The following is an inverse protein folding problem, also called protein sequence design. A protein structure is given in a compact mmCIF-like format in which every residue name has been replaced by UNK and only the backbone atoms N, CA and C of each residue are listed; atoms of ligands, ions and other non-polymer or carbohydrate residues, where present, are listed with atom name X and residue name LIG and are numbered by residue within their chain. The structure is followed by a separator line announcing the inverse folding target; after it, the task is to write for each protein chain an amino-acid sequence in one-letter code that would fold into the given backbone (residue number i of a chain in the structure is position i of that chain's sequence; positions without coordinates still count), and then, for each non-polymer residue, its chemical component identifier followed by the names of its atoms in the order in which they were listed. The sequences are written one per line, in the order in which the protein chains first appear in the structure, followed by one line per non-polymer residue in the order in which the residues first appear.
data_IF_990847953028
#
_entry.id   IF_990847953028
#
_cell.length_a   1.000
_cell.length_b   1.000
_cell.length_c   1.000
_cell.angle_alpha   90.00
_cell.angle_beta   90.00
_cell.angle_gamma   90.00
#
_symmetry.space_group_name_H-M   'P 1'
#
loop_
_entity.id
_entity.type
_entity.pdbx_description
1 polymer ?
#
# COMPACT_ATOMS: atom_id res chain seq x y z
N UNK A 1 -1.36 6.01 23.17
CA UNK A 1 -1.04 7.28 22.70
C UNK A 1 0.56 6.33 21.58
N UNK A 2 0.19 6.56 20.34
CA UNK A 2 0.72 5.55 19.62
C UNK A 2 1.95 6.78 18.93
N UNK A 3 2.91 6.73 18.63
CA UNK A 3 3.69 7.25 18.22
C UNK A 3 3.87 6.77 16.58
N UNK A 4 3.96 7.43 15.84
CA UNK A 4 4.24 7.23 14.59
C UNK A 4 5.67 7.86 13.67
N UNK A 5 6.52 6.98 13.66
CA UNK A 5 7.65 8.00 12.74
C UNK A 5 7.42 8.03 11.85
N UNK A 6 7.36 9.53 11.03
CA UNK A 6 7.00 9.45 9.58
C UNK A 6 8.26 9.06 8.83
N UNK A 7 9.48 8.64 9.04
CA UNK A 7 10.28 8.40 8.42
C UNK A 7 10.14 6.55 8.23
N UNK A 8 9.76 5.98 9.11
CA UNK A 8 9.32 4.82 9.17
C UNK A 8 7.85 4.35 8.32
N UNK A 9 7.18 5.87 8.26
CA UNK A 9 6.09 5.34 7.36
C UNK A 9 5.93 5.45 5.90
N UNK A 10 7.31 6.79 6.05
CA UNK A 10 7.18 6.48 4.36
C UNK A 10 8.01 6.11 3.79
N UNK A 11 8.79 4.88 4.76
CA UNK A 11 9.38 4.38 4.01
C UNK A 11 8.53 2.84 3.85
N UNK A 12 7.94 2.67 4.32
CA UNK A 12 6.74 1.82 4.48
C UNK A 12 5.97 1.72 2.63
N UNK A 13 5.58 3.24 3.02
CA UNK A 13 4.57 3.52 1.79
C UNK A 13 5.54 3.35 0.39
N UNK A 14 7.07 3.46 0.39
CA UNK A 14 8.34 3.38 -0.44
C UNK A 14 7.80 1.65 -0.76
N UNK A 15 8.14 1.17 0.11
CA UNK A 15 8.45 -0.51 -0.35
C UNK A 15 6.68 -1.10 -0.45
N UNK A 16 5.89 -0.54 -0.22
CA UNK A 16 4.49 -0.70 -1.04
C UNK A 16 4.27 -0.41 -2.19
N UNK A 17 5.13 0.95 -2.33
CA UNK A 17 4.60 1.43 -3.66
C UNK A 17 5.79 0.86 -4.68
N UNK A 18 7.16 0.45 -4.29
CA UNK A 18 8.28 -0.74 -5.32
C UNK A 18 6.84 -1.67 -5.70
N UNK A 19 6.15 -2.71 -4.77
CA UNK A 19 5.96 -3.61 -4.77
C UNK A 19 4.70 -3.66 -6.01
N UNK A 20 3.64 -2.67 -5.53
CA UNK A 20 2.58 -2.34 -6.55
C UNK A 20 3.34 -2.10 -8.55
N UNK A 21 4.37 -1.44 -8.27
CA UNK A 21 4.82 -1.33 -9.47
C UNK A 21 5.44 -1.93 -10.05
N UNK A 22 6.70 -3.10 -9.58
CA UNK A 22 7.57 -4.56 -9.79
C UNK A 22 6.64 -5.34 -9.90
N UNK A 23 5.79 -5.69 -9.09
CA UNK A 23 4.91 -7.02 -9.16
C UNK A 23 3.48 -6.80 -9.12
N UNK A 24 3.12 -6.54 -9.80
CA UNK A 24 1.72 -6.33 -10.24
C UNK A 24 0.65 -7.33 -10.59
N UNK A 25 1.33 -8.08 -10.95
CA UNK A 25 0.96 -9.96 -11.20
C UNK A 25 0.70 -10.98 -9.96
N UNK A 26 1.81 -10.36 -9.12
CA UNK A 26 2.23 -11.34 -8.18
C UNK A 26 0.63 -10.30 -6.78
N UNK A 27 1.01 -9.27 -6.92
CA UNK A 27 -0.36 -8.90 -6.70
C UNK A 27 -2.08 -9.72 -6.53
N UNK A 28 -2.29 -9.41 -8.16
CA UNK A 28 -3.36 -10.19 -8.71
C UNK A 28 -3.84 -11.38 -8.35
N UNK A 29 -2.16 -11.84 -8.08
CA UNK A 29 -2.43 -13.39 -8.52
C UNK A 29 -2.74 -14.03 -6.79
N UNK A 30 -2.19 -13.27 -5.65
CA UNK A 30 -2.52 -12.89 -4.59
C UNK A 30 -3.86 -12.81 -3.75
N UNK A 31 -4.48 -11.52 -5.05
CA UNK A 31 -6.11 -11.15 -4.98
C UNK A 31 -6.60 -11.98 -5.00
N UNK A 32 -6.55 -12.34 -6.73
CA UNK A 32 -7.30 -14.06 -6.54
C UNK A 32 -7.57 -14.71 -5.87
N UNK A 33 -6.07 -15.07 -5.63
CA UNK A 33 -6.17 -16.67 -4.18
C UNK A 33 -7.24 -15.99 -2.77
N UNK A 34 -6.81 -15.00 -2.67
CA UNK A 34 -7.66 -14.28 -1.21
C UNK A 34 -9.34 -14.33 -1.88
N UNK A 35 -9.53 -13.70 -2.67
CA UNK A 35 -10.83 -13.37 -3.00
C UNK A 35 -11.65 -14.80 -3.53
N UNK A 36 -11.11 -15.73 -3.82
CA UNK A 36 -11.58 -17.20 -3.78
C UNK A 36 -11.22 -18.03 -2.46
N UNK A 37 -11.03 -17.75 -1.34
CA UNK A 37 -10.64 -18.40 -0.70
C UNK A 37 -11.45 -17.80 1.27
N UNK A 38 -11.26 -16.72 0.55
CA UNK A 38 -11.50 -15.93 2.15
C UNK A 38 -12.85 -15.20 1.72
N UNK A 39 -13.01 -14.65 0.75
CA UNK A 39 -14.18 -14.24 0.39
C UNK A 39 -15.73 -14.77 -0.74
N UNK A 40 -15.13 -15.71 -1.03
CA UNK A 40 -15.81 -16.61 -1.74
C UNK A 40 -16.13 -16.30 -3.21
N UNK A 41 -15.67 -14.73 -3.60
CA UNK A 41 -15.92 -14.18 -4.69
C UNK A 41 -14.96 -14.35 -5.88
N UNK A 42 -15.52 -14.22 -6.86
CA UNK A 42 -13.91 -14.30 -8.42
C UNK A 42 -13.85 -12.60 -8.41
N UNK A 43 -12.54 -13.06 -8.56
CA UNK A 43 -11.89 -11.63 -9.06
C UNK A 43 -11.36 -11.74 -10.65
N UNK A 44 -11.92 -10.88 -11.00
CA UNK A 44 -11.69 -9.93 -12.67
C UNK A 44 -10.75 -8.97 -12.50
N UNK A 45 -9.43 -9.96 -12.88
CA UNK A 45 -8.61 -8.97 -13.21
C UNK A 45 -7.83 -9.05 -14.18
N UNK A 46 -8.21 -7.53 -15.39
CA UNK A 46 -7.35 -7.83 -16.74
C UNK A 46 -5.97 -7.16 -16.90
N UNK A 47 -5.51 -6.35 -18.00
CA UNK A 47 -4.54 -5.56 -17.84
C UNK A 47 -4.78 -4.23 -17.58
N UNK A 48 -5.93 -3.87 -17.35
CA UNK A 48 -6.44 -2.63 -16.74
C UNK A 48 -6.37 -2.74 -15.39
N UNK A 49 -6.50 -3.32 -14.54
CA UNK A 49 -6.37 -4.04 -13.29
C UNK A 49 -4.52 -3.79 -12.74
N UNK A 50 -3.71 -4.29 -13.90
CA UNK A 50 -2.34 -4.12 -14.02
C UNK A 50 -1.78 -2.85 -13.76
N UNK A 51 -2.02 -2.10 -14.88
CA UNK A 51 -1.50 -0.66 -14.91
C UNK A 51 -2.09 0.39 -13.65
N UNK A 52 -3.60 -0.18 -13.04
CA UNK A 52 -4.12 0.45 -12.14
C UNK A 52 -3.13 0.38 -10.81
N UNK A 53 -2.83 -1.02 -10.72
CA UNK A 53 -2.36 -1.01 -9.32
C UNK A 53 -0.69 -0.57 -9.72
N UNK A 54 0.12 -0.51 -11.25
CA UNK A 54 1.46 0.30 -11.51
C UNK A 54 1.39 1.99 -11.10
N UNK A 55 -0.06 2.73 -11.18
CA UNK A 55 -0.18 3.67 -11.09
C UNK A 55 -0.17 4.13 -9.84
N UNK A 56 -0.87 3.27 -8.76
CA UNK A 56 -1.03 3.02 -7.12
C UNK A 56 0.07 2.74 -6.82
N UNK A 57 0.92 2.22 -7.07
CA UNK A 57 2.52 2.19 -6.60
C UNK A 57 2.74 3.04 -6.95
N UNK A 58 3.16 4.00 -8.22
CA UNK A 58 3.77 5.27 -8.26
C UNK A 58 3.22 6.29 -7.05
N UNK A 59 1.90 6.59 -7.16
CA UNK A 59 1.52 7.22 -5.95
C UNK A 59 1.65 7.13 -4.39
N UNK A 60 2.00 5.80 -4.40
CA UNK A 60 2.26 5.23 -3.14
C UNK A 60 3.90 5.68 -2.99
N UNK A 61 4.57 5.56 -3.71
CA UNK A 61 6.51 5.69 -4.09
C UNK A 61 6.23 7.84 -3.50
N UNK A 62 5.38 8.33 -4.16
CA UNK A 62 5.82 9.73 -3.85
C UNK A 62 5.24 10.64 -2.82
N UNK A 63 3.92 10.02 -2.19
CA UNK A 63 3.84 9.66 -1.10
C UNK A 63 4.90 9.24 0.65
N UNK A 64 5.12 8.54 -0.06
CA UNK A 64 6.54 8.33 0.71
C UNK A 64 7.73 8.76 0.89
N UNK A 65 8.17 8.98 -0.50
CA UNK A 65 9.31 10.32 -0.32
C UNK A 65 8.58 11.51 0.45
N UNK A 66 7.81 12.20 0.11
CA UNK A 66 7.29 13.09 0.72
C UNK A 66 7.44 13.24 2.14
N UNK A 67 6.82 11.75 2.42
CA UNK A 67 6.76 11.47 4.17
C UNK A 67 8.00 11.22 4.71
N UNK A 68 8.88 10.43 4.35
CA UNK A 68 9.94 10.31 4.35
C UNK A 68 11.05 11.18 4.59
N UNK A 69 10.74 12.08 3.79
CA UNK A 69 11.46 13.45 3.96
C UNK A 69 11.11 14.62 5.19
N UNK A 70 10.20 14.21 5.59
CA UNK A 70 9.67 15.16 6.76
C UNK A 70 10.11 14.50 8.12
N UNK A 71 10.82 14.98 8.94
CA UNK A 71 11.41 14.58 10.54
C UNK A 71 10.43 14.45 11.35
N UNK A 72 9.11 14.42 11.39
CA UNK A 72 8.29 15.05 12.17
C UNK A 72 8.00 13.67 12.76
N UNK A 73 7.54 13.48 14.29
CA UNK A 73 7.06 12.82 14.54
C UNK A 73 5.00 13.06 15.22
N UNK A 74 4.21 12.06 14.57
CA UNK A 74 3.27 12.49 14.93
C UNK A 74 2.24 11.29 15.98
N UNK A 75 1.93 12.04 17.51
CA UNK A 75 1.65 11.38 18.45
C UNK A 75 -0.82 11.32 18.30
N UNK A 76 -0.62 10.40 18.27
CA UNK A 76 -2.06 9.76 17.91
C UNK A 76 -2.44 9.39 19.24
N UNK A 77 -3.57 10.37 19.84
CA UNK A 77 -3.99 9.26 21.36
C UNK A 77 -5.76 8.83 20.50
N UNK A 78 -5.42 7.64 20.51
CA UNK A 78 -6.36 7.13 20.48
C UNK A 78 -7.66 6.90 21.59
N UNK A 79 -8.30 7.91 21.37
CA UNK A 79 -9.31 7.71 22.27
C UNK A 79 -10.25 6.51 22.17
N UNK A 80 -10.26 5.32 23.10
CA UNK A 80 -11.13 3.94 23.06
C UNK A 80 -12.79 4.60 23.33
N UNK A 81 -13.22 4.69 22.30
CA UNK A 81 -15.03 4.84 22.66
C UNK A 81 -15.47 3.21 23.35
#
# INVERSE_FOLDING_TARGET
MVRLDATAAGRGFIVAGLVHLLAPGLLIDAARYAYDRVLSAEFDGGRETNRRLRAVGLVLLALGTVVASDDRSVSVALSRT
#
